data_IF_572972093954
#
_entry.id   IF_572972093954
#
_cell.length_a   1.000
_cell.length_b   1.000
_cell.length_c   1.000
_cell.angle_alpha   90.00
_cell.angle_beta   90.00
_cell.angle_gamma   90.00
#
_symmetry.space_group_name_H-M   'P 1'
#
loop_
_entity.id
_entity.type
_entity.pdbx_description
1 polymer ?
#
# COMPACT_ATOMS: atom_id res chain seq x y z
N UNK A 1 -25.10 -47.42 41.63
CA UNK A 1 -26.18 -46.78 42.39
C UNK A 1 -25.21 -46.20 43.56
N UNK A 2 -25.87 -45.16 43.25
CA UNK A 2 -25.09 -43.69 44.14
C UNK A 2 -23.88 -43.52 44.40
N UNK A 3 -23.05 -43.22 43.57
CA UNK A 3 -23.04 -41.78 43.00
C UNK A 3 -22.31 -40.64 43.70
N UNK A 4 -21.76 -39.99 44.14
CA UNK A 4 -20.82 -39.32 42.85
C UNK A 4 -19.77 -38.24 44.26
N UNK A 5 -18.41 -38.45 43.85
CA UNK A 5 -17.83 -37.13 43.45
C UNK A 5 -17.72 -36.27 43.91
N UNK A 6 -17.10 -35.48 44.66
CA UNK A 6 -15.39 -35.01 44.13
C UNK A 6 -14.32 -33.73 44.63
N UNK A 7 -12.83 -34.16 44.50
CA UNK A 7 -12.43 -33.45 45.20
C UNK A 7 -12.57 -32.16 44.54
N UNK A 8 -11.94 -30.92 45.60
CA UNK A 8 -10.53 -30.53 44.89
C UNK A 8 -10.41 -28.87 45.85
N UNK A 9 -9.25 -28.71 46.88
CA UNK A 9 -8.06 -28.12 46.56
C UNK A 9 -8.32 -26.68 46.09
N UNK A 10 -7.45 -26.02 46.74
CA UNK A 10 -6.43 -24.94 46.54
C UNK A 10 -5.88 -24.12 47.99
N UNK A 11 -4.35 -24.31 48.26
CA UNK A 11 -3.55 -23.64 47.54
C UNK A 11 -3.03 -21.79 48.63
N UNK A 12 -1.97 -21.24 49.23
CA UNK A 12 -0.63 -21.37 48.71
C UNK A 12 -0.12 -21.97 50.26
N UNK A 13 1.10 -22.27 50.07
CA UNK A 13 2.30 -21.47 50.35
C UNK A 13 3.85 -22.83 50.20
N UNK A 14 4.64 -23.06 48.97
CA UNK A 14 5.37 -23.77 48.88
C UNK A 14 6.83 -23.90 49.36
N UNK A 15 7.54 -24.68 49.23
CA UNK A 15 9.31 -24.64 48.43
C UNK A 15 9.45 -26.25 48.36
N UNK A 16 9.88 -26.49 46.97
CA UNK A 16 10.80 -27.63 46.94
C UNK A 16 10.80 -27.75 45.03
N UNK A 17 11.56 -28.12 44.90
CA UNK A 17 12.80 -28.27 43.24
C UNK A 17 11.94 -29.61 42.47
N UNK A 18 12.11 -28.65 41.23
CA UNK A 18 12.94 -29.44 39.72
C UNK A 18 12.19 -30.84 39.06
N UNK A 19 11.77 -31.07 37.68
CA UNK A 19 12.17 -31.72 36.70
C UNK A 19 11.17 -31.87 36.22
N UNK A 20 11.03 -31.75 34.50
CA UNK A 20 10.93 -32.50 33.26
C UNK A 20 9.43 -33.29 33.06
N UNK A 21 8.63 -32.99 32.05
CA UNK A 21 8.45 -33.53 30.80
C UNK A 21 7.88 -34.49 30.50
N UNK A 22 6.04 -34.37 30.08
CA UNK A 22 6.25 -35.63 28.65
C UNK A 22 5.18 -35.82 28.33
N UNK A 23 3.77 -35.54 27.72
CA UNK A 23 3.17 -36.40 26.66
C UNK A 23 1.53 -36.71 27.17
N UNK A 24 0.58 -35.84 27.08
CA UNK A 24 -0.63 -35.77 25.73
C UNK A 24 -1.01 -36.97 25.64
N UNK A 25 -2.46 -36.42 25.48
CA UNK A 25 -3.84 -37.80 25.10
C UNK A 25 -4.16 -39.01 25.15
N UNK A 26 -5.06 -39.69 24.42
CA UNK A 26 -6.64 -39.22 24.37
C UNK A 26 -7.84 -40.80 24.60
N UNK A 27 -8.61 -41.11 25.31
CA UNK A 27 -10.19 -41.37 25.12
C UNK A 27 -10.05 -43.12 25.43
N UNK A 28 -11.16 -43.34 25.57
CA UNK A 28 -12.51 -44.66 25.32
C UNK A 28 -12.66 -45.44 26.37
N UNK A 29 -13.64 -45.88 26.76
CA UNK A 29 -13.68 -47.30 27.78
C UNK A 29 -13.88 -48.19 26.52
N UNK A 30 -14.55 -49.14 27.22
CA UNK A 30 -15.57 -49.87 28.46
C UNK A 30 -15.15 -51.06 29.27
N UNK A 31 -16.10 -51.25 30.18
CA UNK A 31 -16.36 -51.96 31.08
C UNK A 31 -16.35 -54.05 30.82
N UNK A 32 -15.85 -54.80 31.69
CA UNK A 32 -16.48 -55.66 32.23
C UNK A 32 -15.45 -56.83 32.90
N UNK A 33 -15.89 -57.02 34.01
CA UNK A 33 -16.09 -58.93 35.03
C UNK A 33 -15.05 -59.04 35.44
N UNK A 34 -14.73 -59.55 36.40
CA UNK A 34 -14.35 -60.26 37.68
C UNK A 34 -13.62 -60.70 37.38
N UNK A 35 -12.65 -61.55 38.97
CA UNK A 35 -11.30 -61.71 38.79
C UNK A 35 -11.34 -63.16 38.98
N UNK A 36 -10.61 -63.93 38.62
CA UNK A 36 -10.03 -65.33 38.35
C UNK A 36 -8.52 -65.45 39.64
N UNK A 37 -9.12 -66.47 39.96
CA UNK A 37 -7.89 -67.14 41.40
C UNK A 37 -6.41 -67.59 41.04
N UNK A 38 -5.34 -67.07 41.79
CA UNK A 38 -3.97 -67.95 42.32
C UNK A 38 -3.60 -69.09 41.82
N UNK A 39 -2.20 -69.21 41.92
CA UNK A 39 -1.08 -69.35 43.39
C UNK A 39 0.28 -69.27 43.29
N UNK A 40 0.45 -69.08 44.09
CA UNK A 40 1.90 -69.08 45.09
C UNK A 40 2.42 -68.76 46.05
N UNK A 41 2.33 -68.96 47.62
CA UNK A 41 3.40 -69.64 48.47
C UNK A 41 4.23 -68.73 49.18
N UNK A 42 4.01 -68.50 50.70
CA UNK A 42 3.28 -69.61 51.31
C UNK A 42 3.38 -68.96 52.96
N UNK A 43 2.55 -69.25 53.84
CA UNK A 43 2.83 -69.55 54.98
C UNK A 43 3.16 -68.45 56.13
N UNK A 44 2.03 -67.97 57.42
CA UNK A 44 1.46 -68.51 58.65
C UNK A 44 0.24 -67.89 59.16
N UNK A 45 -1.21 -68.34 58.89
CA UNK A 45 -1.92 -68.93 59.71
C UNK A 45 -2.05 -68.87 60.90
N UNK A 46 -3.29 -68.38 61.89
CA UNK A 46 -4.65 -68.64 61.35
C UNK A 46 -5.68 -67.92 62.68
N UNK A 47 -6.49 -67.97 61.48
CA UNK A 47 -8.11 -67.05 61.77
C UNK A 47 -8.57 -67.25 63.18
N UNK A 48 -9.78 -65.99 63.43
CA UNK A 48 -11.07 -65.88 64.20
C UNK A 48 -11.50 -64.85 64.04
N UNK A 49 -12.31 -64.67 62.99
CA UNK A 49 -13.73 -63.77 63.18
C UNK A 49 -14.90 -64.23 63.14
N UNK A 50 -15.54 -64.14 64.11
CA UNK A 50 -17.29 -64.25 64.12
C UNK A 50 -17.90 -65.06 65.42
N UNK A 51 -18.64 -64.45 66.09
CA UNK A 51 -19.79 -64.80 66.78
C UNK A 51 -19.33 -65.20 68.27
N UNK A 52 -20.20 -65.65 69.48
CA UNK A 52 -21.24 -64.37 69.45
C UNK A 52 -21.51 -65.68 71.22
N UNK A 53 -22.49 -64.35 71.66
CA UNK A 53 -22.85 -65.10 72.82
C UNK A 53 -22.59 -65.57 74.53
N UNK A 54 -23.05 -65.29 75.74
CA UNK A 54 -23.92 -65.91 77.27
C UNK A 54 -22.04 -65.85 77.70
N UNK A 55 -22.86 -65.60 79.00
CA UNK A 55 -22.49 -65.65 80.19
C UNK A 55 -22.33 -64.42 81.39
N UNK A 56 -23.28 -63.91 81.12
CA UNK A 56 -23.78 -63.49 82.51
C UNK A 56 -23.63 -64.36 84.17
N UNK A 57 -22.65 -64.40 85.44
CA UNK A 57 -23.03 -64.37 86.35
C UNK A 57 -22.12 -63.97 87.73
N UNK A 58 -22.25 -63.23 88.43
CA UNK A 58 -21.72 -62.88 89.72
C UNK A 58 -21.08 -63.64 90.78
N UNK A 59 -20.05 -63.07 91.51
CA UNK A 59 -20.39 -62.65 92.84
C UNK A 59 -19.39 -61.96 93.61
N UNK A 60 -19.21 -61.43 94.15
CA UNK A 60 -19.20 -61.12 95.70
C UNK A 60 -19.46 -59.35 95.83
N UNK A 61 -20.63 -58.99 96.58
CA UNK A 61 -21.34 -58.99 97.45
C UNK A 61 -20.60 -58.71 99.18
N UNK A 62 -20.43 -57.77 99.75
CA UNK A 62 -21.42 -57.23 100.52
C UNK A 62 -21.01 -55.74 100.85
N UNK A 63 -21.40 -54.47 102.10
CA UNK A 63 -22.94 -54.24 102.42
C UNK A 63 -23.38 -52.77 102.35
N UNK A 64 -24.51 -52.70 102.01
CA UNK A 64 -25.15 -51.61 102.26
C UNK A 64 -25.70 -51.68 103.85
N UNK A 65 -26.00 -49.98 104.26
CA UNK A 65 -26.95 -49.64 105.28
C UNK A 65 -27.66 -48.42 105.48
N UNK A 66 -28.15 -47.96 104.47
CA UNK A 66 -29.73 -47.01 104.76
C UNK A 66 -29.85 -46.16 105.06
N UNK A 67 -30.06 -44.95 104.88
CA UNK A 67 -31.53 -44.44 105.14
C UNK A 67 -31.91 -43.04 104.30
N UNK A 68 -33.11 -43.39 104.17
CA UNK A 68 -34.10 -42.64 102.99
C UNK A 68 -34.48 -41.66 104.06
N UNK A 69 -35.40 -40.41 103.02
CA UNK A 69 -35.97 -39.36 103.28
C UNK A 69 -36.24 -37.87 104.28
N UNK A 70 -35.59 -37.16 102.91
CA UNK A 70 -36.33 -35.05 103.54
C UNK A 70 -35.87 -34.16 104.97
N UNK A 71 -35.35 -33.62 104.68
CA UNK A 71 -35.54 -32.14 104.79
C UNK A 71 -34.39 -31.26 104.21
N UNK A 72 -33.96 -30.04 104.07
CA UNK A 72 -35.04 -28.60 103.82
C UNK A 72 -34.42 -27.73 102.80
N UNK A 73 -35.29 -26.96 102.37
CA UNK A 73 -34.71 -25.99 101.36
C UNK A 73 -33.99 -25.33 102.58
N UNK A 74 -32.39 -24.91 101.38
CA UNK A 74 -31.89 -23.69 101.83
C UNK A 74 -30.99 -23.56 101.41
N UNK A 75 -31.21 -22.70 100.37
CA UNK A 75 -30.45 -21.10 98.92
C UNK A 75 -28.38 -21.72 99.15
N UNK A 76 -28.42 -22.14 97.98
CA UNK A 76 -27.66 -21.08 97.28
C UNK A 76 -27.85 -21.05 95.32
N UNK A 77 -28.10 -19.88 95.16
CA UNK A 77 -28.33 -19.26 94.06
C UNK A 77 -26.97 -19.25 93.35
N UNK A 78 -26.85 -19.29 92.16
CA UNK A 78 -25.82 -18.80 90.73
C UNK A 78 -25.41 -19.52 89.78
N UNK A 79 -26.57 -19.29 88.75
CA UNK A 79 -26.27 -18.84 87.67
C UNK A 79 -26.31 -17.30 87.30
N UNK A 80 -26.21 -16.49 87.14
CA UNK A 80 -26.29 -15.19 86.69
C UNK A 80 -27.11 -14.78 85.70
N UNK A 81 -28.42 -14.26 85.98
CA UNK A 81 -29.34 -13.96 84.69
C UNK A 81 -28.49 -13.57 83.44
N UNK A 82 -28.67 -14.62 82.81
CA UNK A 82 -28.17 -14.42 80.82
C UNK A 82 -28.25 -13.00 80.37
N UNK A 83 -27.41 -12.34 80.86
CA UNK A 83 -27.73 -10.65 79.48
C UNK A 83 -27.52 -10.52 78.62
N UNK A 84 -28.21 -10.06 77.37
CA UNK A 84 -27.89 -9.81 76.16
C UNK A 84 -27.95 -8.43 75.93
N UNK A 85 -27.50 -7.44 75.87
CA UNK A 85 -27.12 -6.17 76.23
C UNK A 85 -27.54 -5.22 74.78
N UNK A 86 -27.40 -5.71 73.85
CA UNK A 86 -27.86 -4.95 73.00
C UNK A 86 -28.80 -5.05 71.75
N UNK A 87 -29.05 -6.95 72.28
CA UNK A 87 -30.66 -7.71 71.83
C UNK A 87 -30.52 -8.66 71.04
N UNK A 88 -29.06 -9.11 70.24
CA UNK A 88 -29.11 -9.38 68.87
C UNK A 88 -29.22 -10.95 69.05
N UNK A 89 -29.64 -11.73 69.95
CA UNK A 89 -30.16 -12.96 70.73
C UNK A 89 -28.79 -14.04 70.60
N UNK A 90 -27.78 -13.37 70.49
CA UNK A 90 -26.69 -13.70 71.91
C UNK A 90 -26.02 -12.95 73.31
N UNK A 91 -25.92 -13.93 74.23
CA UNK A 91 -25.76 -13.37 75.63
C UNK A 91 -24.40 -13.02 75.80
N UNK A 92 -24.24 -12.46 76.64
CA UNK A 92 -23.21 -11.37 76.96
C UNK A 92 -21.95 -12.24 77.42
N UNK A 93 -22.44 -13.44 77.72
CA UNK A 93 -21.52 -14.57 77.69
C UNK A 93 -20.67 -15.51 76.74
N UNK A 94 -21.83 -15.42 75.98
CA UNK A 94 -20.83 -16.36 74.55
C UNK A 94 -20.68 -15.08 73.85
N UNK A 95 -20.92 -14.15 73.80
CA UNK A 95 -20.93 -12.80 72.89
C UNK A 95 -19.69 -12.20 72.92
N UNK A 96 -19.15 -12.03 71.55
CA UNK A 96 -17.66 -11.65 71.29
C UNK A 96 -17.69 -9.86 71.31
N UNK A 97 -19.29 -9.55 71.26
CA UNK A 97 -19.05 -7.76 70.91
C UNK A 97 -20.33 -7.26 71.80
N UNK A 98 -20.44 -7.44 72.69
CA UNK A 98 -21.57 -7.28 73.94
C UNK A 98 -22.24 -6.25 74.22
N UNK A 99 -21.97 -5.11 73.08
CA UNK A 99 -22.57 -3.92 73.00
C UNK A 99 -22.78 -3.63 71.54
N UNK A 100 -23.20 -4.48 70.55
CA UNK A 100 -23.26 -4.44 69.26
C UNK A 100 -24.11 -5.48 68.78
N UNK A 101 -25.24 -4.47 68.09
CA UNK A 101 -26.30 -5.67 67.61
C UNK A 101 -25.98 -6.18 66.05
N UNK A 102 -25.48 -7.24 66.08
CA UNK A 102 -25.51 -8.23 64.91
C UNK A 102 -26.22 -8.80 64.42
N UNK A 103 -27.76 -8.44 64.95
CA UNK A 103 -28.84 -8.83 64.06
C UNK A 103 -28.89 -9.06 62.48
N UNK A 104 -29.27 -10.59 61.88
CA UNK A 104 -28.75 -10.36 60.42
C UNK A 104 -27.65 -10.88 59.96
N UNK A 105 -26.17 -9.88 60.63
CA UNK A 105 -25.18 -10.06 60.28
C UNK A 105 -24.05 -10.83 61.01
N UNK A 106 -24.41 -11.78 61.65
CA UNK A 106 -23.88 -12.10 62.49
C UNK A 106 -23.85 -13.79 61.81
N UNK A 107 -23.12 -14.48 61.14
CA UNK A 107 -23.29 -15.54 60.28
C UNK A 107 -22.43 -16.92 60.92
N UNK A 108 -21.03 -16.45 61.68
CA UNK A 108 -20.71 -17.47 62.36
C UNK A 108 -21.09 -17.84 63.66
N UNK A 109 -21.85 -16.90 64.18
CA UNK A 109 -22.57 -17.03 65.94
C UNK A 109 -21.60 -16.17 66.95
N UNK A 110 -20.98 -15.61 66.62
CA UNK A 110 -19.95 -14.87 67.70
C UNK A 110 -20.33 -13.43 68.43
N UNK A 111 -21.51 -13.41 68.02
CA UNK A 111 -22.24 -12.07 68.51
C UNK A 111 -21.62 -10.91 68.02
N UNK A 112 -20.44 -11.09 66.88
CA UNK A 112 -19.96 -9.33 66.42
C UNK A 112 -20.86 -9.50 64.96
N UNK A 113 -20.82 -8.14 64.55
CA UNK A 113 -20.86 -8.13 62.90
C UNK A 113 -19.78 -8.50 62.22
N UNK A 114 -20.45 -9.16 60.91
CA UNK A 114 -19.45 -10.30 59.88
C UNK A 114 -18.40 -9.16 59.51
N UNK A 115 -17.28 -8.95 59.27
CA UNK A 115 -16.58 -8.19 58.18
C UNK A 115 -16.15 -9.66 57.40
N UNK A 116 -17.26 -10.01 56.15
CA UNK A 116 -17.02 -10.92 55.40
C UNK A 116 -15.83 -10.63 54.26
N UNK A 117 -15.19 -9.75 53.85
CA UNK A 117 -14.04 -8.83 53.29
C UNK A 117 -12.91 -9.26 53.79
N UNK A 118 -12.86 -8.20 55.02
CA UNK A 118 -11.41 -8.21 55.85
C UNK A 118 -10.86 -7.26 55.78
N UNK A 119 -11.99 -5.95 55.23
CA UNK A 119 -11.72 -4.53 54.81
C UNK A 119 -11.66 -3.14 56.14
N UNK A 120 -12.26 -4.30 57.21
CA UNK A 120 -12.46 -3.35 58.83
C UNK A 120 -13.80 -2.36 58.78
N UNK A 121 -14.71 -2.88 57.78
CA UNK A 121 -16.19 -2.16 57.95
C UNK A 121 -16.87 -3.09 57.65
N UNK A 122 -18.27 -2.98 58.55
CA UNK A 122 -19.05 -4.88 58.78
C UNK A 122 -20.18 -4.58 57.89
N UNK A 123 -20.30 -6.36 57.60
CA UNK A 123 -21.33 -6.11 56.57
C UNK A 123 -22.72 -5.37 56.57
N UNK A 124 -23.17 -4.84 57.66
CA UNK A 124 -24.04 -4.22 58.10
C UNK A 124 -24.32 -2.93 57.27
N UNK A 125 -22.93 -2.07 57.03
CA UNK A 125 -23.21 -0.76 56.79
C UNK A 125 -22.16 -0.68 55.21
N UNK A 126 -21.70 -1.89 55.08
CA UNK A 126 -20.60 -2.25 53.76
C UNK A 126 -21.51 -2.41 52.10
N UNK A 127 -21.91 -1.69 51.63
CA UNK A 127 -22.58 -2.40 50.14
C UNK A 127 -21.60 -3.20 49.77
N UNK A 128 -20.09 -3.51 49.60
CA UNK A 128 -19.28 -4.08 48.87
C UNK A 128 -18.81 -5.26 49.92
N UNK A 129 -19.52 -6.17 51.02
CA UNK A 129 -19.16 -7.05 51.93
C UNK A 129 -18.60 -8.36 51.58
N UNK A 130 -18.42 -8.57 50.37
CA UNK A 130 -17.97 -9.67 49.43
C UNK A 130 -16.44 -9.81 49.02
N UNK A 131 -15.93 -8.36 48.79
CA UNK A 131 -15.02 -8.01 48.14
C UNK A 131 -14.31 -6.33 48.81
N UNK A 132 -12.98 -6.73 49.30
CA UNK A 132 -12.43 -5.44 50.14
C UNK A 132 -11.89 -4.18 49.80
N UNK A 133 -12.08 -3.28 49.72
CA UNK A 133 -12.25 -2.06 48.81
C UNK A 133 -12.63 -2.33 47.29
N UNK A 134 -14.05 -2.79 47.13
CA UNK A 134 -14.44 -2.40 45.59
C UNK A 134 -15.30 -1.87 45.31
N UNK A 135 -14.75 -0.37 45.98
CA UNK A 135 -16.43 0.73 45.26
C UNK A 135 -14.74 2.00 45.40
N UNK A 136 -14.30 1.97 43.81
CA UNK A 136 -12.92 2.50 44.00
C UNK A 136 -13.22 4.24 43.23
N UNK A 137 -14.52 4.91 43.47
CA UNK A 137 -14.98 6.08 43.18
C UNK A 137 -15.62 6.61 44.51
N UNK A 138 -15.92 5.45 45.12
CA UNK A 138 -16.87 5.60 46.73
C UNK A 138 -18.39 6.11 46.29
N UNK A 139 -18.75 5.86 45.52
CA UNK A 139 -20.26 6.41 45.28
C UNK A 139 -21.17 5.64 45.99
N UNK A 140 -21.05 4.21 45.96
CA UNK A 140 -21.62 3.40 47.24
C UNK A 140 -22.32 2.10 45.98
N UNK A 141 -21.93 1.95 45.08
CA UNK A 141 -22.27 0.97 44.09
C UNK A 141 -20.62 0.31 43.80
N UNK A 142 -20.80 -1.10 44.18
CA UNK A 142 -19.23 -2.03 44.04
C UNK A 142 -18.59 -2.16 42.41
N UNK A 143 -17.37 -2.08 41.91
CA UNK A 143 -17.16 -1.89 40.70
C UNK A 143 -17.26 -2.59 40.29
N UNK A 144 -17.76 -3.85 40.77
CA UNK A 144 -18.45 -5.19 39.69
C UNK A 144 -19.85 -4.83 39.49
N UNK A 145 -20.84 -4.41 39.68
CA UNK A 145 -21.99 -3.88 39.61
C UNK A 145 -21.93 -2.17 38.99
N UNK A 146 -21.06 -1.25 39.38
CA UNK A 146 -20.86 0.08 38.81
C UNK A 146 -20.68 0.36 37.53
N UNK A 147 -21.56 0.67 36.58
CA UNK A 147 -21.17 1.02 35.56
C UNK A 147 -20.24 1.60 35.09
N UNK A 148 -20.01 2.42 36.09
CA UNK A 148 -18.56 3.49 35.54
C UNK A 148 -17.49 3.30 37.01
N UNK A 149 -16.85 2.18 37.36
CA UNK A 149 -16.37 2.13 38.03
C UNK A 149 -15.22 2.65 38.91
N UNK A 150 -15.08 4.01 38.15
CA UNK A 150 -14.36 5.28 38.68
C UNK A 150 -14.39 6.91 38.26
N UNK A 151 -16.15 7.30 38.21
CA UNK A 151 -16.89 8.07 38.03
C UNK A 151 -17.91 8.02 38.72
N UNK A 152 -17.65 8.36 39.91
CA UNK A 152 -18.92 8.73 40.96
C UNK A 152 -20.42 9.49 40.70
N UNK A 153 -20.56 10.27 39.32
CA UNK A 153 -21.25 10.15 39.26
C UNK A 153 -22.42 9.49 37.50
N UNK A 154 -21.68 7.96 37.38
CA UNK A 154 -21.94 7.22 36.62
C UNK A 154 -22.54 7.89 35.35
N UNK A 155 -21.85 8.57 34.29
CA UNK A 155 -21.89 9.20 33.27
C UNK A 155 -21.33 8.93 32.30
N UNK A 156 -22.35 8.56 31.31
CA UNK A 156 -22.24 7.83 30.09
C UNK A 156 -23.17 8.55 29.28
N UNK A 157 -22.65 9.40 28.31
CA UNK A 157 -23.59 10.27 27.65
C UNK A 157 -23.84 9.83 26.33
N UNK A 158 -23.71 8.76 25.72
CA UNK A 158 -24.32 8.23 24.51
C UNK A 158 -24.65 6.75 24.95
N UNK A 159 -24.93 6.26 26.15
CA UNK A 159 -25.64 5.20 26.28
C UNK A 159 -24.51 3.61 25.79
N UNK A 160 -23.22 3.90 25.63
CA UNK A 160 -22.82 2.74 24.87
C UNK A 160 -21.95 2.11 25.53
N UNK A 161 -21.98 1.97 26.59
CA UNK A 161 -20.70 1.36 28.19
C UNK A 161 -19.68 1.91 28.40
N UNK A 162 -19.50 3.08 27.67
CA UNK A 162 -18.03 3.34 27.96
C UNK A 162 -18.14 5.05 28.76
N UNK A 163 -17.80 5.33 29.56
CA UNK A 163 -17.79 5.91 30.41
C UNK A 163 -17.20 7.20 30.13
N UNK A 164 -17.73 8.38 30.38
CA UNK A 164 -17.65 10.12 29.70
C UNK A 164 -15.78 9.99 29.78
N UNK A 165 -15.38 10.41 31.43
CA UNK A 165 -14.33 10.05 31.76
C UNK A 165 -12.83 9.27 30.70
N UNK A 166 -13.68 8.35 30.24
CA UNK A 166 -12.56 7.22 29.29
C UNK A 166 -13.38 7.56 27.69
N UNK A 167 -13.84 7.66 27.52
CA UNK A 167 -14.35 7.90 26.38
C UNK A 167 -13.69 9.13 25.14
N UNK A 168 -13.44 8.62 24.56
CA UNK A 168 -12.74 9.57 23.10
C UNK A 168 -14.26 10.52 22.84
N UNK A 169 -14.91 9.95 22.91
CA UNK A 169 -16.47 10.24 21.73
C UNK A 169 -17.42 10.32 22.69
N UNK A 170 -17.56 11.51 23.78
CA UNK A 170 -18.44 11.99 24.54
C UNK A 170 -19.51 12.35 23.81
N UNK A 171 -21.00 11.27 23.83
CA UNK A 171 -22.04 11.89 23.59
C UNK A 171 -22.07 11.31 22.04
N UNK A 172 -21.63 9.95 21.34
CA UNK A 172 -21.23 9.36 20.24
C UNK A 172 -20.79 7.93 20.32
N UNK A 173 -21.71 6.98 20.54
CA UNK A 173 -21.28 5.89 20.39
C UNK A 173 -20.19 5.29 19.84
N UNK A 174 -18.89 5.53 21.13
CA UNK A 174 -17.47 4.51 20.76
C UNK A 174 -16.91 4.44 19.11
N UNK A 175 -17.88 5.54 18.10
CA UNK A 175 -16.88 5.50 16.46
C UNK A 175 -15.79 5.80 16.69
N UNK A 176 -14.88 5.32 16.92
CA UNK A 176 -13.46 5.56 16.68
C UNK A 176 -13.19 4.24 15.75
N UNK A 177 -13.50 4.49 14.36
CA UNK A 177 -13.50 3.17 13.94
C UNK A 177 -11.84 2.73 13.38
N UNK A 178 -10.66 3.70 13.45
CA UNK A 178 -9.43 3.37 13.08
C UNK A 178 -8.49 3.53 14.36
N UNK A 179 -8.97 4.31 15.20
CA UNK A 179 -8.26 4.26 16.99
C UNK A 179 -7.25 5.31 17.20
N UNK A 180 -7.48 6.15 16.01
CA UNK A 180 -6.73 7.66 16.14
C UNK A 180 -6.69 8.68 17.25
N UNK A 181 -7.65 8.40 18.11
CA UNK A 181 -8.17 9.50 18.99
C UNK A 181 -9.27 10.42 18.31
N UNK A 182 -9.95 10.33 17.27
CA UNK A 182 -11.03 11.68 16.43
C UNK A 182 -12.03 10.50 16.19
N UNK A 183 -13.00 11.21 16.30
CA UNK A 183 -14.63 10.58 16.46
C UNK A 183 -14.63 10.40 14.66
N UNK A 184 -15.00 9.35 14.33
CA UNK A 184 -15.54 9.06 13.06
C UNK A 184 -16.78 10.10 12.54
N UNK A 185 -17.62 11.22 13.64
CA UNK A 185 -18.25 11.57 12.32
C UNK A 185 -17.72 13.38 12.91
N UNK A 186 -16.34 13.54 13.00
CA UNK A 186 -15.65 14.84 12.86
C UNK A 186 -14.38 14.07 11.83
N UNK A 187 -13.77 13.11 12.07
CA UNK A 187 -12.95 12.55 11.59
C UNK A 187 -13.17 12.23 10.06
N UNK A 188 -12.82 12.81 8.99
CA UNK A 188 -12.95 12.98 7.64
C UNK A 188 -11.92 11.69 6.98
N UNK A 189 -11.07 10.84 7.42
CA UNK A 189 -10.31 10.46 7.25
C UNK A 189 -10.03 9.10 7.77
N UNK A 190 -11.00 8.28 8.08
CA UNK A 190 -11.18 6.97 9.16
C UNK A 190 -10.25 5.98 8.60
N UNK A 191 -8.69 5.87 8.51
CA UNK A 191 -7.88 5.24 8.32
C UNK A 191 -6.87 5.41 9.50
N UNK A 192 -6.25 4.13 10.03
CA UNK A 192 -5.13 3.66 11.02
C UNK A 192 -3.86 5.32 11.18
N UNK A 193 -4.04 5.88 10.20
CA UNK A 193 -2.94 7.29 10.85
C UNK A 193 -3.35 8.22 11.54
N UNK A 194 -2.27 8.92 12.38
CA UNK A 194 -2.41 10.25 13.34
C UNK A 194 -2.55 11.30 13.14
N UNK A 195 -2.87 11.61 11.87
CA UNK A 195 -2.91 12.94 11.29
C UNK A 195 -3.10 12.94 9.87
N UNK A 196 -4.49 12.81 9.93
CA UNK A 196 -5.19 13.12 8.99
C UNK A 196 -5.39 14.27 7.88
N UNK A 197 -4.65 14.05 6.80
CA UNK A 197 -4.78 14.75 5.75
C UNK A 197 -3.19 15.96 5.62
N UNK A 198 -2.31 14.99 5.74
CA UNK A 198 -0.75 15.47 6.07
C UNK A 198 -0.65 17.20 5.63
N UNK A 199 -0.66 17.17 4.47
CA UNK A 199 -0.35 18.37 3.25
C UNK A 199 -1.96 19.34 3.06
N UNK A 200 -2.87 18.75 3.64
CA UNK A 200 -3.54 19.95 3.42
C UNK A 200 -4.61 19.80 2.32
N UNK A 201 -4.59 18.89 1.87
CA UNK A 201 -5.43 18.83 -0.05
C UNK A 201 -6.71 18.57 0.15
N UNK A 202 -7.00 18.03 1.47
CA UNK A 202 -8.65 17.09 1.40
C UNK A 202 -8.77 15.52 0.97
N UNK A 203 -7.63 15.21 0.55
CA UNK A 203 -7.16 13.75 0.89
C UNK A 203 -6.68 13.29 1.71
N UNK A 204 -6.69 11.91 2.36
CA UNK A 204 -6.04 11.62 3.41
C UNK A 204 -5.05 10.62 2.66
N UNK A 205 -3.73 10.90 3.82
CA UNK A 205 -2.47 10.28 3.32
C UNK A 205 -2.65 8.75 2.99
N UNK A 206 -3.75 7.58 3.55
CA UNK A 206 -3.84 6.34 3.09
C UNK A 206 -4.14 6.07 1.73
N UNK A 207 -4.81 7.25 1.12
CA UNK A 207 -5.56 7.03 -0.12
C UNK A 207 -4.73 8.19 -1.32
N UNK A 208 -3.96 9.19 -0.64
CA UNK A 208 -3.10 9.94 -1.34
C UNK A 208 -1.96 9.29 -2.22
N UNK A 209 -2.15 10.07 -3.52
CA UNK A 209 -1.17 9.39 -3.89
C UNK A 209 0.02 10.69 -4.11
N UNK A 210 0.38 11.50 -3.80
CA UNK A 210 1.26 12.18 -2.81
C UNK A 210 1.34 13.20 -1.46
N UNK A 211 0.81 11.87 0.00
CA UNK A 211 0.76 12.31 0.91
C UNK A 211 1.42 13.73 1.63
N UNK A 212 2.44 14.28 0.98
CA UNK A 212 3.51 15.55 1.62
C UNK A 212 3.22 16.75 0.57
N UNK A 213 2.53 16.53 -0.70
CA UNK A 213 2.43 17.74 -1.59
C UNK A 213 1.20 18.07 -2.12
N UNK A 214 0.60 18.99 -1.71
CA UNK A 214 -1.02 18.84 -2.34
C UNK A 214 -1.73 18.58 -3.88
N UNK A 215 -2.16 17.88 -3.90
CA UNK A 215 -2.81 17.61 -5.31
C UNK A 215 -4.08 17.20 -5.18
N UNK A 216 -5.32 18.25 -4.68
CA UNK A 216 -6.65 17.36 -4.75
C UNK A 216 -7.40 16.68 -5.87
N UNK A 217 -6.57 16.78 -6.84
CA UNK A 217 -6.93 15.98 -8.38
C UNK A 217 -6.66 14.94 -8.32
N UNK A 218 -5.73 14.67 -7.72
CA UNK A 218 -5.44 12.79 -8.02
C UNK A 218 -4.93 12.79 -9.00
N UNK A 219 -4.03 13.56 -9.70
CA UNK A 219 -3.40 13.39 -11.23
C UNK A 219 -2.45 12.38 -11.05
N UNK A 220 -2.99 11.47 -11.84
CA UNK A 220 -1.58 10.06 -12.00
C UNK A 220 -1.26 9.87 -13.78
N UNK A 221 -0.85 10.52 -14.55
CA UNK A 221 -0.71 10.43 -15.94
C UNK A 221 -0.44 9.15 -16.24
N UNK A 222 0.45 8.39 -15.62
CA UNK A 222 1.29 7.32 -16.19
C UNK A 222 0.44 6.01 -15.15
N UNK A 223 0.05 5.98 -13.93
CA UNK A 223 -0.51 4.94 -13.66
C UNK A 223 0.08 4.27 -12.44
N UNK A 224 1.09 4.71 -12.35
CA UNK A 224 2.26 3.50 -11.66
C UNK A 224 1.34 4.00 -9.84
N UNK A 225 0.58 5.00 -9.76
CA UNK A 225 0.32 4.92 -7.98
C UNK A 225 1.42 6.37 -7.62
N UNK A 226 2.10 7.29 -7.98
CA UNK A 226 2.94 8.00 -7.33
C UNK A 226 1.96 9.23 -8.20
N UNK A 227 1.58 10.52 -7.78
CA UNK A 227 0.57 11.34 -7.90
C UNK A 227 1.74 12.52 -8.53
N UNK A 228 1.40 12.44 -10.14
CA UNK A 228 2.37 13.80 -10.94
C UNK A 228 2.84 15.23 -10.48
N UNK A 229 2.26 16.09 -8.96
CA UNK A 229 2.62 17.09 -7.85
C UNK A 229 4.24 16.35 -7.64
N UNK A 230 4.08 15.12 -7.03
CA UNK A 230 5.09 14.55 -6.10
C UNK A 230 6.21 13.69 -6.92
N UNK A 231 6.04 13.74 -7.99
CA UNK A 231 7.04 13.14 -9.39
C UNK A 231 8.22 14.06 -9.61
N UNK A 232 9.57 13.39 -9.73
CA UNK A 232 10.13 14.16 -10.40
C UNK A 232 10.34 14.38 -11.75
N UNK A 233 10.73 16.02 -11.75
CA UNK A 233 10.73 16.72 -12.67
C UNK A 233 12.18 17.75 -12.63
N UNK A 234 12.92 17.16 -13.41
CA UNK A 234 13.98 17.49 -13.05
C UNK A 234 15.06 18.86 -14.03
N UNK A 235 14.16 19.10 -15.21
CA UNK A 235 14.44 20.05 -15.77
C UNK A 235 13.09 21.41 -15.66
N UNK A 236 12.16 21.22 -15.28
CA UNK A 236 10.92 21.74 -15.13
C UNK A 236 9.86 21.98 -16.41
N UNK A 237 10.20 21.28 -17.02
CA UNK A 237 9.37 21.84 -18.79
C UNK A 237 8.01 21.21 -18.24
N UNK A 238 7.48 20.33 -17.71
CA UNK A 238 6.13 19.80 -17.18
C UNK A 238 5.73 18.42 -17.91
N UNK A 239 6.77 17.88 -18.32
CA UNK A 239 6.92 16.25 -18.25
C UNK A 239 7.85 15.73 -17.10
N UNK A 240 7.26 14.45 -16.91
CA UNK A 240 8.01 13.43 -15.33
C UNK A 240 9.04 13.25 -16.28
N UNK A 241 10.15 12.60 -15.26
CA UNK A 241 11.55 12.23 -15.25
C UNK A 241 11.23 10.73 -16.15
N UNK A 242 10.07 9.58 -15.59
CA UNK A 242 10.15 8.65 -16.14
C UNK A 242 9.82 8.73 -17.84
N UNK A 243 8.90 9.83 -17.93
CA UNK A 243 8.28 10.25 -19.79
C UNK A 243 9.15 10.48 -20.43
N UNK A 244 9.91 11.34 -19.67
CA UNK A 244 10.66 12.60 -20.73
C UNK A 244 12.02 11.95 -21.55
N UNK A 245 11.62 12.26 -22.96
CA UNK A 245 13.02 11.80 -23.60
C UNK A 245 13.85 12.36 -23.60
N UNK A 246 14.31 13.57 -22.39
CA UNK A 246 15.16 14.53 -22.35
C UNK A 246 15.36 14.98 -20.43
N UNK A 247 15.23 14.30 -19.66
CA UNK A 247 15.16 14.18 -18.49
C UNK A 247 16.07 16.14 -18.04
N UNK A 248 17.27 15.92 -18.50
CA UNK A 248 18.03 17.44 -18.00
C UNK A 248 17.72 18.23 -18.91
N UNK A 249 17.44 18.58 -19.92
CA UNK A 249 16.99 19.38 -21.12
C UNK A 249 15.73 20.07 -21.41
N UNK A 250 14.78 21.14 -20.97
CA UNK A 250 13.37 21.16 -21.24
C UNK A 250 13.34 21.28 -22.62
N UNK A 251 11.93 20.54 -22.73
CA UNK A 251 11.93 20.39 -23.94
C UNK A 251 10.03 19.47 -23.82
N UNK A 252 9.04 20.20 -23.29
CA UNK A 252 7.84 20.48 -23.13
C UNK A 252 6.40 19.85 -25.00
N UNK A 253 7.19 19.80 -26.03
CA UNK A 253 6.76 18.85 -27.10
C UNK A 253 7.06 17.96 -27.30
N UNK A 254 8.08 17.13 -26.61
CA UNK A 254 8.75 15.73 -26.45
C UNK A 254 8.78 15.18 -27.84
N UNK A 255 10.23 16.32 -28.95
CA UNK A 255 10.02 16.15 -30.35
C UNK A 255 10.89 14.93 -30.31
N UNK A 256 10.92 14.05 -31.29
CA UNK A 256 11.78 12.99 -31.29
C UNK A 256 11.64 12.53 -32.77
N UNK A 257 12.37 13.17 -33.73
CA UNK A 257 12.19 13.44 -35.08
C UNK A 257 12.56 11.82 -35.99
N UNK A 258 13.63 11.07 -35.27
CA UNK A 258 14.17 9.77 -35.64
C UNK A 258 13.54 9.03 -35.33
N UNK A 259 12.40 8.83 -34.15
CA UNK A 259 11.82 8.07 -33.00
C UNK A 259 12.90 6.91 -32.68
N UNK A 260 13.98 6.92 -32.09
CA UNK A 260 15.17 6.39 -31.30
C UNK A 260 14.24 6.32 -29.95
N UNK A 261 14.13 7.20 -29.35
CA UNK A 261 13.26 7.71 -27.87
C UNK A 261 14.28 8.43 -27.23
N UNK A 262 15.50 9.37 -27.82
CA UNK A 262 16.12 10.41 -27.11
C UNK A 262 15.23 12.16 -27.98
N UNK A 263 14.96 12.73 -27.14
CA UNK A 263 14.32 13.57 -27.77
C UNK A 263 15.25 14.94 -28.29
N UNK A 264 14.49 15.54 -29.37
CA UNK A 264 15.61 16.64 -30.55
C UNK A 264 16.16 17.14 -29.38
N UNK A 265 16.01 17.54 -28.64
CA UNK A 265 17.10 18.63 -27.74
C UNK A 265 18.28 18.20 -26.82
N UNK A 266 18.06 17.02 -27.42
CA UNK A 266 19.59 16.09 -26.25
C UNK A 266 19.83 15.30 -26.99
N UNK A 267 19.44 15.02 -28.06
CA UNK A 267 20.24 14.21 -29.41
C UNK A 267 21.00 14.50 -29.98
N UNK A 268 22.40 14.16 -30.55
CA UNK A 268 22.81 14.76 -31.25
C UNK A 268 23.11 14.49 -33.47
N UNK A 269 21.87 13.67 -33.35
CA UNK A 269 21.97 12.86 -34.43
C UNK A 269 20.25 12.70 -34.73
N UNK A 270 19.25 14.44 -35.08
CA UNK A 270 17.97 14.50 -34.86
C UNK A 270 16.92 13.61 -35.82
N UNK A 271 17.75 13.45 -37.22
CA UNK A 271 16.82 12.70 -38.20
C UNK A 271 17.53 11.04 -38.87
N UNK A 272 18.42 10.71 -37.48
CA UNK A 272 19.07 9.23 -37.96
C UNK A 272 20.50 8.94 -38.86
N UNK A 273 20.33 9.45 -39.61
CA UNK A 273 20.86 9.87 -40.96
C UNK A 273 22.41 9.06 -40.69
N UNK A 274 23.10 9.27 -39.30
CA UNK A 274 24.37 9.35 -38.79
C UNK A 274 24.94 10.45 -39.34
N UNK A 275 25.10 11.60 -39.55
CA UNK A 275 25.65 13.10 -39.23
C UNK A 275 25.20 13.34 -38.48
N UNK A 276 26.10 13.91 -37.61
CA UNK A 276 25.72 14.62 -36.37
C UNK A 276 24.95 16.20 -36.63
N UNK A 277 23.95 16.64 -36.02
CA UNK A 277 22.74 17.83 -36.38
C UNK A 277 24.08 19.26 -36.84
N UNK A 278 25.48 19.54 -35.60
CA UNK A 278 26.43 20.36 -36.02
C UNK A 278 27.30 20.40 -37.15
N UNK A 279 27.16 19.06 -37.90
CA UNK A 279 27.99 18.83 -39.05
C UNK A 279 26.76 18.89 -40.30
N UNK A 280 25.59 18.74 -39.74
CA UNK A 280 24.19 18.06 -40.91
C UNK A 280 23.89 19.37 -42.02
N UNK A 281 23.68 19.46 -43.05
CA UNK A 281 23.22 20.45 -43.77
C UNK A 281 21.56 20.34 -43.84
N UNK A 282 20.64 19.04 -43.24
CA UNK A 282 19.42 18.75 -43.44
C UNK A 282 18.92 18.19 -41.35
N UNK A 283 19.59 18.56 -40.70
CA UNK A 283 19.48 17.83 -39.29
C UNK A 283 17.69 17.08 -38.97
N UNK A 284 16.75 17.32 -39.45
CA UNK A 284 15.43 17.11 -39.68
C UNK A 284 15.45 16.34 -40.61
N UNK A 285 15.93 16.15 -41.98
CA UNK A 285 15.59 14.89 -42.99
C UNK A 285 16.71 14.37 -43.62
N UNK A 286 16.87 12.99 -43.34
CA UNK A 286 17.73 12.10 -43.50
C UNK A 286 18.71 12.40 -44.85
N UNK A 287 20.04 12.51 -45.03
CA UNK A 287 20.30 12.46 -45.97
C UNK A 287 22.00 12.73 -46.38
N UNK A 288 22.40 10.77 -45.67
CA UNK A 288 23.86 10.92 -45.58
C UNK A 288 25.05 11.16 -46.55
N UNK A 289 24.15 11.62 -47.47
CA UNK A 289 25.31 11.80 -48.52
C UNK A 289 25.26 13.30 -48.85
N UNK A 290 24.84 14.09 -47.80
CA UNK A 290 25.00 16.03 -47.37
C UNK A 290 24.85 16.60 -48.64
N UNK A 291 24.34 15.84 -49.89
CA UNK A 291 24.53 16.88 -51.05
C UNK A 291 23.77 18.76 -50.57
N UNK A 292 24.40 19.51 -51.14
CA UNK A 292 24.10 20.95 -51.13
C UNK A 292 24.81 21.09 -52.82
N UNK A 293 23.76 21.34 -53.34
CA UNK A 293 24.02 21.59 -54.98
C UNK A 293 24.69 22.65 -55.46
N UNK A 294 23.60 24.18 -54.75
CA UNK A 294 24.15 25.58 -54.54
C UNK A 294 24.94 25.97 -53.96
N UNK A 295 25.48 25.35 -52.57
CA UNK A 295 26.44 25.99 -51.77
C UNK A 295 26.32 26.57 -50.77
N UNK A 296 24.85 26.91 -50.47
CA UNK A 296 23.98 27.59 -49.66
C UNK A 296 24.19 27.40 -47.82
N UNK A 297 24.52 25.74 -47.85
CA UNK A 297 24.44 24.89 -46.57
C UNK A 297 23.26 24.81 -46.29
N UNK A 298 22.09 24.67 -46.96
CA UNK A 298 21.33 23.83 -46.33
C UNK A 298 21.29 22.80 -48.01
N UNK A 299 20.88 21.52 -47.45
CA UNK A 299 20.92 20.23 -48.05
C UNK A 299 20.08 19.89 -49.18
N UNK A 300 19.76 19.79 -50.12
CA UNK A 300 18.93 19.44 -50.89
C UNK A 300 17.53 18.64 -51.00
N UNK A 301 17.83 17.70 -49.63
CA UNK A 301 16.07 17.13 -49.00
C UNK A 301 15.49 18.26 -48.51
N UNK A 302 16.25 18.88 -47.61
CA UNK A 302 15.38 20.42 -46.77
C UNK A 302 15.53 21.28 -47.90
N UNK A 303 16.17 21.66 -48.41
CA UNK A 303 15.88 23.26 -49.30
C UNK A 303 15.19 22.68 -50.60
N UNK A 304 14.07 24.31 -50.57
CA UNK A 304 13.21 24.36 -52.12
C UNK A 304 13.26 24.75 -53.16
N UNK A 305 14.79 24.91 -53.53
CA UNK A 305 15.74 25.82 -54.15
C UNK A 305 16.97 25.06 -54.98
N UNK A 306 16.82 23.92 -54.77
CA UNK A 306 18.59 23.03 -55.19
C UNK A 306 19.19 23.37 -55.88
N UNK A 307 19.46 24.80 -56.93
CA UNK A 307 20.00 24.87 -57.58
C UNK A 307 20.30 26.15 -57.74
N UNK A 308 19.64 27.08 -56.43
CA UNK A 308 19.65 28.44 -56.20
C UNK A 308 19.22 29.54 -57.09
N UNK A 309 18.97 29.23 -58.70
CA UNK A 309 18.20 30.18 -59.41
C UNK A 309 17.12 30.66 -59.44
N UNK A 310 16.38 30.45 -58.33
CA UNK A 310 15.09 31.17 -57.62
C UNK A 310 14.22 30.71 -58.11
N UNK A 311 14.02 29.80 -58.91
CA UNK A 311 12.68 28.72 -59.04
C UNK A 311 12.78 27.41 -57.95
N UNK A 312 11.66 27.97 -57.00
CA UNK A 312 11.79 26.68 -56.32
C UNK A 312 11.46 25.61 -57.47
N UNK A 313 11.71 24.18 -56.55
CA UNK A 313 12.11 22.70 -57.42
C UNK A 313 10.30 21.84 -57.92
N UNK A 314 9.70 22.47 -57.27
CA UNK A 314 8.36 22.11 -57.77
C UNK A 314 7.55 22.34 -58.76
N UNK A 315 8.25 24.06 -59.08
CA UNK A 315 8.47 24.90 -60.33
C UNK A 315 9.33 24.42 -61.28
N UNK A 316 10.42 24.37 -60.59
CA UNK A 316 11.75 24.20 -62.00
C UNK A 316 11.80 23.09 -62.72
N UNK A 317 12.20 23.14 -63.76
CA UNK A 317 12.22 22.02 -65.45
C UNK A 317 13.51 22.05 -65.20
N UNK A 318 14.22 22.41 -64.62
CA UNK A 318 16.15 22.27 -65.05
C UNK A 318 16.63 22.22 -63.36
N UNK A 319 16.68 21.39 -62.67
CA UNK A 319 17.07 21.41 -61.18
C UNK A 319 19.17 21.30 -61.26
N UNK A 320 19.41 21.98 -61.20
CA UNK A 320 21.25 21.62 -61.66
C UNK A 320 21.31 22.84 -62.17
N UNK A 321 20.43 24.03 -62.97
CA UNK A 321 21.25 25.47 -63.52
C UNK A 321 22.05 25.98 -62.60
N UNK A 322 23.16 26.19 -62.97
CA UNK A 322 24.66 26.88 -62.35
C UNK A 322 23.68 28.50 -62.33
N UNK A 323 24.39 28.88 -60.69
CA UNK A 323 23.92 30.13 -60.37
C UNK A 323 24.39 31.18 -61.14
N UNK A 324 25.39 31.23 -61.38
CA UNK A 324 25.97 32.07 -62.88
C UNK A 324 25.40 32.48 -64.26
N UNK A 325 24.62 31.31 -64.53
CA UNK A 325 24.42 30.95 -65.93
C UNK A 325 22.83 32.02 -65.67
N UNK A 326 22.33 32.68 -67.16
CA UNK A 326 21.24 33.47 -67.36
C UNK A 326 19.99 32.09 -67.61
N UNK A 327 19.56 32.08 -66.97
CA UNK A 327 18.18 30.86 -67.02
C UNK A 327 16.61 32.02 -67.25
N UNK A 328 15.87 31.35 -67.70
CA UNK A 328 14.40 31.43 -67.82
C UNK A 328 13.56 31.52 -66.80
N UNK A 329 12.24 31.75 -66.64
CA UNK A 329 10.87 31.47 -65.75
C UNK A 329 11.03 30.15 -65.28
N UNK A 330 11.42 29.53 -66.09
CA UNK A 330 11.05 27.89 -65.75
C UNK A 330 12.88 27.23 -65.00
N UNK A 331 13.60 28.05 -64.55
CA UNK A 331 14.77 27.57 -63.79
C UNK A 331 15.42 27.15 -64.96
N UNK A 332 15.65 27.30 -66.10
CA UNK A 332 16.27 26.80 -67.12
C UNK A 332 16.82 27.14 -67.81
N UNK A 333 18.73 27.15 -67.67
CA UNK A 333 19.35 27.97 -68.84
C UNK A 333 19.14 27.56 -70.18
N UNK A 334 19.82 28.74 -70.92
CA UNK A 334 19.56 28.58 -72.71
C UNK A 334 20.22 27.38 -73.10
N UNK A 335 20.88 27.06 -72.37
CA UNK A 335 21.66 25.44 -72.88
C UNK A 335 20.57 24.04 -72.70
N UNK A 336 20.36 24.09 -71.69
CA UNK A 336 18.98 23.35 -71.16
C UNK A 336 17.73 23.09 -71.76
N UNK A 337 17.31 24.58 -72.20
CA UNK A 337 16.44 24.56 -72.78
C UNK A 337 16.13 23.96 -74.45
N UNK A 338 17.61 24.36 -74.83
CA UNK A 338 17.57 23.56 -76.35
C UNK A 338 17.70 22.43 -75.72
N UNK A 339 18.06 21.14 -74.83
CA UNK A 339 18.21 20.22 -74.86
C UNK A 339 16.66 19.45 -73.95
N UNK A 340 16.17 19.98 -73.67
CA UNK A 340 14.26 19.88 -73.27
C UNK A 340 13.72 19.95 -74.72
N UNK A 341 14.08 20.57 -75.90
CA UNK A 341 13.24 21.28 -76.44
C UNK A 341 13.74 20.20 -77.84
N UNK A 342 15.12 19.85 -77.91
CA UNK A 342 15.59 18.76 -79.13
C UNK A 342 15.87 17.84 -78.79
N UNK A 343 15.61 17.50 -77.66
CA UNK A 343 16.64 16.00 -76.99
C UNK A 343 17.57 16.18 -77.12
N UNK A 344 18.45 14.58 -76.73
CA UNK A 344 19.42 13.85 -77.37
C UNK A 344 19.96 13.82 -78.65
N UNK A 345 21.30 14.06 -79.13
CA UNK A 345 21.60 13.25 -80.48
C UNK A 345 20.73 11.99 -80.73
N UNK A 346 21.22 10.83 -79.28
CA UNK A 346 21.15 9.59 -79.82
C UNK A 346 19.57 9.47 -80.11
N UNK A 347 18.39 9.97 -79.58
CA UNK A 347 16.93 10.15 -80.14
C UNK A 347 17.05 10.12 -81.98
N UNK A 348 17.37 11.11 -82.71
CA UNK A 348 17.25 11.00 -83.56
C UNK A 348 18.34 10.02 -84.23
N UNK A 349 19.19 9.64 -83.97
CA UNK A 349 19.83 8.90 -85.22
C UNK A 349 20.45 9.10 -85.96
N UNK A 350 21.51 8.74 -86.58
CA UNK A 350 22.66 9.38 -87.79
C UNK A 350 21.55 9.87 -89.08
N UNK A 351 20.57 8.84 -89.49
CA UNK A 351 19.68 9.38 -90.61
C UNK A 351 18.95 10.44 -90.60
N UNK A 352 18.10 11.24 -89.18
CA UNK A 352 17.82 12.40 -88.54
C UNK A 352 18.70 13.47 -88.33
N UNK A 353 19.63 13.33 -88.55
CA UNK A 353 20.79 14.82 -88.19
C UNK A 353 20.58 15.44 -88.57
N UNK A 354 20.10 15.86 -89.66
CA UNK A 354 20.19 17.31 -90.20
C UNK A 354 18.36 17.78 -89.76
N UNK A 355 17.45 16.97 -89.19
CA UNK A 355 16.52 17.65 -88.11
C UNK A 355 16.98 18.31 -86.52
N UNK A 356 17.76 17.04 -86.16
CA UNK A 356 18.52 17.05 -84.98
C UNK A 356 19.05 18.82 -85.21
N UNK A 357 19.99 18.93 -85.82
CA UNK A 357 20.46 20.24 -86.33
C UNK A 357 19.78 21.55 -86.18
N UNK A 358 18.73 21.12 -87.37
CA UNK A 358 18.14 22.06 -87.19
C UNK A 358 17.05 22.81 -86.35
N UNK A 359 16.80 21.38 -85.79
CA UNK A 359 16.27 22.53 -83.87
C UNK A 359 16.94 23.10 -83.25
N UNK A 360 18.50 22.49 -83.02
CA UNK A 360 19.45 23.43 -82.25
C UNK A 360 19.44 24.48 -82.79
N UNK A 361 19.55 24.65 -83.84
CA UNK A 361 20.38 26.07 -84.76
C UNK A 361 19.28 27.03 -84.63
N UNK A 362 17.89 26.90 -84.37
CA UNK A 362 16.57 27.40 -84.41
C UNK A 362 16.14 27.45 -82.83
N UNK A 363 16.49 26.49 -81.58
CA UNK A 363 16.30 26.91 -80.50
C UNK A 363 17.12 27.80 -80.04
N UNK A 364 18.48 27.81 -80.46
CA UNK A 364 19.96 28.43 -80.05
C UNK A 364 19.54 30.06 -80.52
N UNK A 365 18.72 30.58 -81.69
CA UNK A 365 18.45 31.75 -81.92
C UNK A 365 17.37 32.34 -80.92
N UNK A 366 16.55 31.04 -80.51
CA UNK A 366 15.55 31.72 -79.41
C UNK A 366 16.32 32.03 -78.36
N UNK A 367 16.72 31.61 -77.61
CA UNK A 367 17.77 31.52 -76.21
C UNK A 367 18.74 32.74 -76.64
N UNK A 368 19.55 33.10 -77.69
CA UNK A 368 20.34 34.08 -77.80
C UNK A 368 19.22 35.76 -78.03
N UNK A 369 18.14 35.56 -78.53
CA UNK A 369 17.10 36.51 -78.59
C UNK A 369 16.68 36.48 -76.95
N UNK A 370 16.27 35.88 -76.14
CA UNK A 370 15.97 35.94 -74.77
C UNK A 370 16.63 36.42 -73.75
N UNK A 371 18.10 36.49 -74.06
CA UNK A 371 19.29 36.77 -73.58
C UNK A 371 20.10 35.69 -72.69
N UNK A 372 19.54 34.72 -72.79
CA UNK A 372 19.63 33.73 -71.95
C UNK A 372 21.12 32.67 -72.50
N UNK A 373 21.33 33.08 -73.70
CA UNK A 373 23.07 32.98 -74.75
C UNK A 373 23.67 33.79 -74.90
N UNK A 374 24.98 33.80 -74.86
CA UNK A 374 26.04 34.63 -75.85
C UNK A 374 25.90 34.25 -77.59
N UNK A 375 26.27 34.92 -78.30
CA UNK A 375 26.36 34.79 -79.60
C UNK A 375 27.70 33.71 -79.62
N UNK A 376 28.62 34.00 -78.79
CA UNK A 376 30.26 33.00 -78.54
C UNK A 376 29.16 31.38 -78.10
N UNK A 377 28.46 31.22 -76.96
CA UNK A 377 28.09 30.19 -76.81
C UNK A 377 26.54 29.32 -77.70
N UNK A 378 26.06 29.96 -78.17
CA UNK A 378 25.24 29.66 -79.54
C UNK A 378 26.60 28.48 -80.53
N UNK A 379 27.67 29.71 -81.12
CA UNK A 379 28.33 29.05 -81.67
C UNK A 379 29.25 28.13 -81.40
N UNK A 380 29.34 27.86 -79.99
CA UNK A 380 29.76 26.48 -79.17
C UNK A 380 29.06 25.44 -79.06
N UNK A 381 27.61 25.15 -78.70
CA UNK A 381 26.42 24.68 -78.36
C UNK A 381 26.45 23.57 -80.19
N UNK A 382 26.24 24.49 -81.28
CA UNK A 382 26.10 24.48 -82.51
C UNK A 382 27.13 23.54 -82.85
N UNK A 383 28.49 23.85 -82.86
CA UNK A 383 29.59 23.22 -83.17
C UNK A 383 29.39 21.91 -82.16
N UNK A 384 29.21 21.79 -80.86
CA UNK A 384 29.36 20.45 -80.27
C UNK A 384 28.13 19.48 -80.57
N UNK A 385 26.60 19.99 -80.88
CA UNK A 385 25.98 18.84 -81.69
C UNK A 385 26.36 18.80 -83.27
N UNK A 386 27.05 19.24 -83.74
CA UNK A 386 27.56 18.59 -85.01
C UNK A 386 28.40 17.51 -85.00
N UNK A 387 29.44 17.76 -84.23
CA UNK A 387 30.33 16.54 -83.81
C UNK A 387 29.71 15.91 -83.03
N UNK A 388 28.62 15.64 -82.14
CA UNK A 388 27.84 14.45 -81.39
C UNK A 388 26.81 13.71 -82.79
N UNK A 389 26.43 14.22 -83.83
CA UNK A 389 25.95 13.87 -84.96
C UNK A 389 27.35 12.93 -85.77
N UNK A 390 28.32 13.39 -85.65
CA UNK A 390 29.32 12.73 -86.66
C UNK A 390 29.67 11.27 -85.27
N UNK A 391 29.75 11.42 -84.47
CA UNK A 391 30.14 10.04 -83.16
C UNK A 391 29.07 9.51 -83.63
N UNK A 392 27.61 9.79 -83.80
CA UNK A 392 26.35 9.10 -83.47
C UNK A 392 26.58 8.14 -85.00
N UNK A 393 26.76 9.15 -85.90
CA UNK A 393 26.73 8.27 -87.23
C UNK A 393 28.05 7.48 -87.84
N UNK A 394 29.44 7.33 -86.84
CA UNK A 394 30.28 6.82 -86.35
C UNK A 394 30.34 5.52 -86.61
N UNK A 395 29.63 5.04 -84.81
CA UNK A 395 28.92 4.06 -83.91
C UNK A 395 28.30 3.65 -84.78
N UNK A 396 26.86 3.72 -85.72
CA UNK A 396 26.26 3.48 -86.28
C UNK A 396 26.28 2.75 -87.56
N UNK A 397 27.55 2.84 -87.95
CA UNK A 397 28.37 2.42 -89.08
C UNK A 397 29.57 1.10 -88.30
N UNK A 398 29.99 1.49 -87.20
CA UNK A 398 31.19 0.49 -86.62
C UNK A 398 30.20 -1.20 -85.98
N UNK A 399 28.80 -0.45 -85.40
CA UNK A 399 27.62 -1.82 -85.35
C UNK A 399 27.43 -2.33 -86.75
N UNK A 400 27.41 -2.34 -87.75
CA UNK A 400 27.07 -2.58 -89.35
C UNK A 400 28.81 -3.84 -89.63
N UNK A 401 29.40 -3.70 -88.93
CA UNK A 401 30.32 -3.97 -89.44
C UNK A 401 31.01 -4.96 -88.63
N UNK A 402 31.03 -5.06 -87.10
CA UNK A 402 30.88 -6.10 -85.86
C UNK A 402 29.56 -6.87 -86.11
#
# INVERSE_FOLDING_TARGET
>A
MCQDGIQIASYVSGNFTSWSNGDVEVLFGPRHSLPAWVPGDAQFTIDGVVQSLRGAVDAKIEEAILYDTALSCAEVAGLPPQVDTDGDGVIDANDACPAEDASGYDTDGDGCIDDSDGDGVGDDVDPCSGFPNDDSDGDGVCDANDACPTDPDDVDADDDGVCDVVDVCVGAANVDSDGDQICDDIDQCLGNDASGDGDGDSICNDTDNCADDPNPDQADADGDGIGDVCEADSDGDGVIDDDDNCVDDPNDDQSDNDGDGIGDVCDDDDDGDGVLDTEDNCPFYANDDQIDTDGDGFGDVCDGDDDGDGVADEADLCPGTALDVPFDEQGCSGEQRIELACGSPADYGWRRSGRYIRCVVHESRKAVKAGLLTWRERARIIRRAIIEMWIVRWRSRLRRWC
#
